data_IF_662010715389
#
_entry.id   IF_662010715389
#
_cell.length_a   1.000
_cell.length_b   1.000
_cell.length_c   1.000
_cell.angle_alpha   90.00
_cell.angle_beta   90.00
_cell.angle_gamma   90.00
#
_symmetry.space_group_name_H-M   'P 1'
#
loop_
_entity.id
_entity.type
_entity.pdbx_description
1 polymer ?
#
# COMPACT_ATOMS: atom_id res chain seq x y z
N UNK A 1 -9.76 24.60 -12.95
CA UNK A 1 -10.94 23.55 -12.62
C UNK A 1 -10.29 22.10 -13.30
N UNK A 2 -10.57 20.89 -12.30
CA UNK A 2 -9.87 19.48 -12.74
C UNK A 2 -9.90 18.87 -11.49
N UNK A 3 -10.41 17.99 -10.56
CA UNK A 3 -11.20 17.29 -10.60
C UNK A 3 -11.45 16.95 -9.01
N UNK A 4 -12.57 16.77 -8.58
CA UNK A 4 -12.70 16.50 -7.38
C UNK A 4 -12.19 15.44 -6.32
N UNK A 5 -11.70 16.22 -5.30
CA UNK A 5 -10.91 14.63 -3.86
C UNK A 5 -12.58 14.06 -4.04
N UNK A 6 -12.42 12.56 -4.61
CA UNK A 6 -13.73 11.70 -4.00
C UNK A 6 -12.97 11.20 -2.36
N UNK A 7 -13.63 11.67 -1.87
CA UNK A 7 -13.57 11.74 0.03
C UNK A 7 -13.12 9.56 -0.30
N UNK A 8 -12.16 9.61 -0.22
CA UNK A 8 -11.82 8.52 0.27
C UNK A 8 -12.87 6.93 1.06
N UNK A 9 -13.14 6.54 0.55
CA UNK A 9 -13.72 5.10 2.43
C UNK A 9 -12.96 5.04 3.13
N UNK A 10 -13.06 4.60 3.67
CA UNK A 10 -12.76 3.99 5.36
C UNK A 10 -11.45 2.99 4.86
N UNK A 11 -12.29 1.69 3.98
CA UNK A 11 -11.59 1.24 3.36
C UNK A 11 -10.16 1.14 2.46
N UNK A 12 -10.47 2.50 1.62
CA UNK A 12 -9.37 2.81 0.75
C UNK A 12 -8.19 3.40 1.68
N UNK A 13 -8.73 4.18 2.66
CA UNK A 13 -7.84 5.02 3.84
C UNK A 13 -6.80 3.46 4.28
N UNK A 14 -7.57 2.86 4.67
CA UNK A 14 -6.67 1.65 5.06
C UNK A 14 -5.58 0.86 4.42
N UNK A 15 -6.13 0.47 3.22
CA UNK A 15 -5.39 0.37 2.25
C UNK A 15 -4.23 1.32 1.88
N UNK A 16 -3.99 2.60 2.14
CA UNK A 16 -3.03 3.52 2.24
C UNK A 16 -1.84 3.58 3.49
N UNK A 17 -2.94 3.59 4.44
CA UNK A 17 -2.36 3.24 5.63
C UNK A 17 -1.00 2.06 5.79
N UNK A 18 -1.92 0.63 4.97
CA UNK A 18 -0.70 -0.10 5.03
C UNK A 18 -0.01 -0.05 4.18
N UNK A 19 -0.29 0.76 3.29
CA UNK A 19 0.80 0.84 2.09
C UNK A 19 2.15 1.76 2.84
N UNK A 20 1.85 2.63 3.57
CA UNK A 20 3.06 3.59 4.16
C UNK A 20 3.38 2.55 5.13
N UNK A 21 2.56 2.02 6.04
CA UNK A 21 3.33 1.16 7.13
C UNK A 21 4.84 -0.16 6.72
N UNK A 22 4.17 -0.66 5.53
CA UNK A 22 4.84 -1.71 5.07
C UNK A 22 5.73 -0.69 4.61
N UNK A 23 5.80 -0.37 3.60
CA UNK A 23 7.30 0.83 2.86
C UNK A 23 7.97 1.38 3.75
N UNK A 24 7.46 1.96 4.97
CA UNK A 24 8.32 2.82 6.37
C UNK A 24 8.79 1.89 7.25
N UNK A 25 8.28 0.92 7.50
CA UNK A 25 8.66 0.13 8.67
C UNK A 25 9.08 -1.17 8.44
N UNK A 26 9.74 -1.49 6.75
CA UNK A 26 10.15 -3.20 6.36
C UNK A 26 9.09 -4.12 6.47
N UNK A 27 8.21 -4.56 6.93
CA UNK A 27 6.99 -5.11 6.87
C UNK A 27 6.64 -5.65 8.47
N UNK A 28 7.20 -4.53 9.29
CA UNK A 28 6.45 -4.84 10.73
C UNK A 28 5.27 -4.21 10.96
N UNK A 29 4.05 -4.78 10.70
CA UNK A 29 2.33 -4.65 10.58
C UNK A 29 2.04 -4.37 12.36
N UNK A 30 1.44 -3.67 12.41
CA UNK A 30 1.11 -2.94 14.42
C UNK A 30 -0.41 -4.11 14.27
N UNK A 31 -0.44 -4.80 15.61
CA UNK A 31 -1.43 -5.50 15.71
C UNK A 31 -2.70 -4.78 15.45
N UNK A 32 -3.14 -3.77 15.75
CA UNK A 32 -3.79 -2.90 16.02
C UNK A 32 -4.61 -2.25 14.55
N UNK A 33 -3.20 -2.21 13.74
CA UNK A 33 -3.77 -1.78 11.93
C UNK A 33 -3.87 -3.17 11.58
N UNK A 34 -3.50 -4.80 12.10
CA UNK A 34 -4.12 -5.91 11.38
C UNK A 34 -5.69 -6.25 11.96
N UNK A 35 -5.61 -5.73 12.84
CA UNK A 35 -7.42 -5.89 13.23
C UNK A 35 -8.25 -4.97 12.81
N UNK A 36 -8.08 -3.79 12.41
CA UNK A 36 -8.55 -3.15 11.42
C UNK A 36 -8.92 -3.38 9.89
N UNK A 37 -7.96 -3.94 9.71
CA UNK A 37 -7.87 -4.35 8.26
C UNK A 37 -8.19 -5.73 7.94
N UNK A 38 -8.58 -6.45 9.04
CA UNK A 38 -9.43 -7.95 8.98
C UNK A 38 -10.85 -7.58 9.05
N UNK A 39 -11.40 -6.29 9.60
CA UNK A 39 -12.55 -5.90 9.63
C UNK A 39 -13.30 -5.72 8.54
N UNK A 40 -12.68 -5.00 7.49
CA UNK A 40 -12.67 -4.76 5.81
C UNK A 40 -12.36 -5.14 5.13
N UNK A 41 -11.44 -6.32 4.89
CA UNK A 41 -10.83 -7.30 3.81
C UNK A 41 -11.05 -8.81 4.26
N UNK A 42 -11.39 -9.26 3.39
CA UNK A 42 -11.48 -11.11 2.96
C UNK A 42 -9.99 -11.47 3.25
N UNK A 43 -9.84 -12.53 3.99
CA UNK A 43 -7.95 -13.04 4.23
C UNK A 43 -7.42 -12.77 2.59
N UNK A 44 -7.90 -13.17 1.78
CA UNK A 44 -7.46 -13.26 0.18
C UNK A 44 -7.34 -11.70 -0.02
N UNK A 45 -8.08 -10.69 -0.22
CA UNK A 45 -7.91 -9.42 -0.01
C UNK A 45 -6.65 -9.33 0.51
N UNK A 46 -6.58 -9.38 1.50
CA UNK A 46 -5.46 -8.79 2.14
C UNK A 46 -4.02 -9.64 1.88
N UNK A 47 -4.14 -11.00 1.71
CA UNK A 47 -2.71 -11.51 0.83
C UNK A 47 -2.67 -10.48 -0.16
N UNK A 48 -3.27 -10.59 -1.22
CA UNK A 48 -3.28 -9.55 -2.42
C UNK A 48 -2.71 -8.61 -2.19
N UNK A 49 -2.92 -7.23 -1.13
CA UNK A 49 -2.34 -6.14 -0.82
C UNK A 49 -1.25 -6.42 -0.23
N UNK A 50 -0.87 -7.24 0.52
CA UNK A 50 0.50 -7.34 1.06
C UNK A 50 1.29 -7.44 -0.18
N UNK A 51 0.87 -8.45 -1.09
CA UNK A 51 1.64 -8.97 -2.59
C UNK A 51 1.94 -8.14 -3.37
N UNK A 52 1.15 -6.83 -3.60
CA UNK A 52 0.63 -5.84 -4.53
C UNK A 52 1.96 -4.61 -3.99
N UNK A 53 1.72 -4.04 -2.31
CA UNK A 53 2.25 -3.42 -1.89
C UNK A 53 3.94 -4.06 -2.04
N UNK A 54 3.90 -4.84 -1.48
CA UNK A 54 6.14 -5.72 -1.35
C UNK A 54 6.34 -5.93 -3.11
N UNK A 55 5.48 -6.32 -3.95
CA UNK A 55 5.81 -6.44 -5.28
C UNK A 55 6.34 -4.79 -5.42
N UNK A 56 5.63 -3.64 -5.40
CA UNK A 56 5.50 -2.26 -5.76
C UNK A 56 7.05 -1.77 -5.10
N UNK A 57 7.27 -2.07 -3.64
CA UNK A 57 7.58 -1.37 -2.92
C UNK A 57 9.84 -2.27 -3.62
N UNK A 58 9.47 -3.39 -3.87
CA UNK A 58 10.62 -4.17 -4.63
C UNK A 58 11.16 -3.71 -6.05
N UNK A 59 10.14 -3.28 -6.71
CA UNK A 59 10.35 -2.65 -8.14
C UNK A 59 11.28 -1.37 -8.30
N UNK A 60 10.32 -0.48 -7.04
CA UNK A 60 10.63 0.92 -6.80
C UNK A 60 12.24 1.05 -6.32
N UNK A 61 12.62 0.13 -5.33
CA UNK A 61 14.11 -0.51 -5.36
C UNK A 61 15.63 -0.48 -6.52
N UNK A 62 14.13 -1.48 -7.29
CA UNK A 62 15.48 -1.62 -8.52
C UNK A 62 15.61 -0.78 -9.40
N UNK A 63 14.18 0.52 -9.71
CA UNK A 63 14.14 1.35 -10.65
C UNK A 63 15.20 2.61 -10.28
N UNK A 64 15.32 2.70 -8.46
CA UNK A 64 16.09 3.66 -8.01
C UNK A 64 17.61 2.82 -8.19
N UNK A 65 17.83 1.93 -8.11
CA UNK A 65 18.86 1.80 -8.24
C UNK A 65 20.01 1.41 -9.80
N UNK A 66 18.89 1.09 -10.53
CA UNK A 66 19.13 1.08 -11.85
C UNK A 66 19.09 2.64 -12.68
N UNK A 67 18.98 4.03 -11.99
CA UNK A 67 18.75 4.88 -12.61
C UNK A 67 17.93 4.95 -13.26
N UNK A 68 16.80 4.36 -13.53
CA UNK A 68 15.50 4.25 -15.07
C UNK A 68 15.20 5.36 -14.68
N UNK A 69 14.65 6.61 -15.36
CA UNK A 69 14.28 7.48 -15.43
C UNK A 69 12.90 6.94 -16.03
N UNK A 70 11.71 7.28 -15.45
CA UNK A 70 10.15 7.18 -16.26
C UNK A 70 9.72 8.53 -17.22
N UNK A 71 9.92 7.63 -18.26
CA UNK A 71 9.73 8.15 -19.46
C UNK A 71 7.53 8.99 -18.89
N UNK A 72 7.89 10.68 -18.97
CA UNK A 72 6.60 10.98 -18.54
C UNK A 72 5.95 11.42 -19.84
#
# INVERSE_FOLDING_TARGET
>A
MNKGSAELTERQLLALELADQVMAYHGQLPQELYERLMKHFTIEELIALFFQVGSKNAANWFIIAMGIQADH
#
